data_IF_042772368952
#
_entry.id   IF_042772368952
#
_cell.length_a   1.000
_cell.length_b   1.000
_cell.length_c   1.000
_cell.angle_alpha   90.00
_cell.angle_beta   90.00
_cell.angle_gamma   90.00
#
_symmetry.space_group_name_H-M   'P 1'
#
loop_
_entity.id
_entity.type
_entity.pdbx_description
1 polymer ?
#
# COMPACT_ATOMS: atom_id res chain seq x y z
N UNK A 1 4.65 -41.65 62.98
CA UNK A 1 3.84 -41.40 62.00
C UNK A 1 4.44 -40.62 61.02
N UNK A 2 5.01 -40.51 59.98
CA UNK A 2 6.25 -39.87 59.20
C UNK A 2 5.29 -39.06 58.29
N UNK A 3 5.33 -38.05 58.38
CA UNK A 3 4.66 -36.72 57.20
C UNK A 3 5.66 -36.69 56.18
N UNK A 4 4.75 -37.57 54.64
CA UNK A 4 5.11 -37.32 53.43
C UNK A 4 4.96 -36.07 52.94
N UNK A 5 5.92 -35.34 52.47
CA UNK A 5 5.66 -33.72 51.91
C UNK A 5 5.78 -33.82 51.07
N UNK A 6 4.79 -34.11 49.99
CA UNK A 6 4.52 -34.36 48.20
C UNK A 6 5.05 -33.16 47.85
N UNK A 7 6.22 -32.73 46.97
CA UNK A 7 6.71 -31.55 46.63
C UNK A 7 6.09 -31.61 44.94
N UNK A 8 5.22 -31.03 45.02
CA UNK A 8 4.35 -30.49 43.49
C UNK A 8 5.41 -30.11 42.75
N UNK A 9 6.34 -30.37 41.28
CA UNK A 9 7.24 -30.29 40.39
C UNK A 9 6.52 -29.30 39.26
N UNK A 10 5.65 -28.06 39.49
CA UNK A 10 4.44 -27.73 38.67
C UNK A 10 6.11 -27.24 37.11
N UNK A 11 5.95 -28.24 36.57
CA UNK A 11 6.25 -27.65 34.74
C UNK A 11 5.74 -26.45 34.37
N UNK A 12 6.55 -25.44 34.54
CA UNK A 12 6.30 -24.80 33.41
C UNK A 12 6.16 -25.19 31.87
N UNK A 13 5.33 -24.77 31.30
CA UNK A 13 5.29 -24.80 30.12
C UNK A 13 5.97 -23.84 29.62
N UNK A 14 6.74 -24.08 28.27
CA UNK A 14 7.46 -23.41 27.57
C UNK A 14 6.36 -22.15 27.07
N UNK A 15 6.02 -21.11 27.53
CA UNK A 15 5.04 -20.16 26.84
C UNK A 15 6.28 -19.76 25.87
N UNK A 16 6.01 -20.23 24.79
CA UNK A 16 6.36 -19.91 23.33
C UNK A 16 5.30 -19.02 22.63
N UNK A 17 5.49 -17.78 23.26
CA UNK A 17 5.26 -16.36 22.97
C UNK A 17 5.62 -16.38 21.98
N UNK A 18 6.02 -17.22 19.88
CA UNK A 18 6.35 -16.33 19.51
C UNK A 18 5.82 -14.95 19.20
N UNK A 19 7.01 -14.48 19.32
CA UNK A 19 7.18 -12.62 18.87
C UNK A 19 7.38 -12.76 17.54
N UNK A 20 6.15 -12.94 16.75
CA UNK A 20 6.02 -13.01 15.51
C UNK A 20 6.91 -11.68 15.11
N UNK A 21 8.09 -11.92 14.70
CA UNK A 21 9.13 -10.62 14.04
C UNK A 21 8.62 -10.20 13.01
N UNK A 22 7.14 -9.72 13.40
CA UNK A 22 6.45 -8.95 12.08
C UNK A 22 6.71 -7.17 11.73
N UNK A 23 8.27 -7.31 12.55
CA UNK A 23 8.67 -5.88 13.32
C UNK A 23 9.64 -5.06 12.28
N UNK A 24 10.30 -5.23 11.32
CA UNK A 24 10.97 -4.72 11.02
C UNK A 24 10.87 -4.25 9.38
N UNK A 25 9.99 -4.53 8.51
CA UNK A 25 9.30 -4.23 7.62
C UNK A 25 8.29 -2.78 7.99
N UNK A 26 8.72 -1.61 7.46
CA UNK A 26 8.15 -0.58 7.00
C UNK A 26 7.44 -0.32 6.44
N UNK A 27 6.10 0.02 6.02
CA UNK A 27 5.21 0.25 5.28
C UNK A 27 5.98 1.17 3.84
N UNK A 28 6.16 0.86 2.38
CA UNK A 28 7.05 1.49 1.30
C UNK A 28 6.44 3.36 1.36
N UNK A 29 7.24 3.85 0.97
CA UNK A 29 6.98 5.38 0.63
C UNK A 29 5.77 5.77 0.42
N UNK A 30 4.65 6.25 0.97
CA UNK A 30 3.34 6.83 -0.35
C UNK A 30 3.26 7.76 -0.79
N UNK A 31 4.61 8.75 -1.76
CA UNK A 31 4.75 9.79 -2.33
C UNK A 31 4.60 10.91 -0.89
N UNK A 32 4.47 11.98 -1.61
CA UNK A 32 4.61 13.51 -0.85
C UNK A 32 3.19 14.07 -0.54
N UNK A 33 2.23 13.16 -1.42
CA UNK A 33 0.77 13.45 -1.16
C UNK A 33 0.02 12.63 -0.92
N UNK A 34 0.01 12.03 1.05
CA UNK A 34 -0.37 10.91 1.33
C UNK A 34 -1.57 11.12 1.73
N UNK A 35 -2.34 9.89 2.03
CA UNK A 35 -3.81 10.24 2.75
C UNK A 35 -4.30 9.42 3.72
N UNK A 36 -4.43 10.56 5.14
CA UNK A 36 -4.32 9.77 6.52
C UNK A 36 -5.33 8.68 6.49
N UNK A 37 -4.93 7.45 7.02
CA UNK A 37 -5.91 5.82 7.19
C UNK A 37 -6.62 5.66 8.07
N UNK A 38 -6.76 7.25 8.88
CA UNK A 38 -7.57 7.15 9.78
C UNK A 38 -8.98 8.20 9.57
N UNK A 39 -8.33 9.31 8.78
CA UNK A 39 -9.66 10.22 8.88
C UNK A 39 -9.97 10.67 7.06
N UNK A 40 -9.10 9.64 6.44
CA UNK A 40 -8.89 10.60 4.80
C UNK A 40 -8.67 12.17 4.23
N UNK A 41 -8.11 12.77 5.33
CA UNK A 41 -7.14 14.05 5.13
C UNK A 41 -5.98 13.81 4.12
N UNK A 42 -5.81 14.80 3.46
CA UNK A 42 -4.41 14.30 2.27
C UNK A 42 -2.96 14.93 2.83
N UNK A 43 -2.99 15.72 3.47
CA UNK A 43 -1.84 16.87 4.29
C UNK A 43 -1.69 15.70 5.68
N UNK A 44 -0.37 15.55 5.53
CA UNK A 44 0.67 14.97 6.44
C UNK A 44 1.97 15.77 6.85
N UNK A 45 2.03 16.48 8.13
CA UNK A 45 3.83 16.92 8.41
C UNK A 45 4.51 15.51 8.24
N UNK A 46 5.76 15.21 7.60
CA UNK A 46 6.51 14.37 7.15
C UNK A 46 7.97 14.78 8.16
N UNK A 47 8.48 14.24 8.91
CA UNK A 47 9.48 14.07 9.67
C UNK A 47 10.69 13.11 9.62
N UNK A 48 12.01 13.24 9.11
CA UNK A 48 13.16 12.60 8.88
C UNK A 48 13.15 11.72 10.44
N UNK A 49 13.52 10.42 10.79
CA UNK A 49 13.68 9.27 12.04
C UNK A 49 14.65 8.75 11.87
N UNK A 50 16.53 9.27 12.13
CA UNK A 50 17.44 8.60 12.43
C UNK A 50 17.07 6.85 12.92
N UNK A 51 17.64 5.51 13.17
CA UNK A 51 17.90 4.90 13.34
C UNK A 51 18.06 5.11 14.79
N UNK A 52 17.16 4.01 15.69
CA UNK A 52 17.11 4.30 16.82
C UNK A 52 17.20 2.93 17.66
N UNK A 53 17.62 2.75 18.93
CA UNK A 53 18.21 1.67 19.33
C UNK A 53 16.65 1.13 20.23
N UNK A 54 16.73 0.30 20.98
CA UNK A 54 15.57 -0.35 21.34
C UNK A 54 15.52 0.55 22.52
N UNK A 55 14.21 1.18 22.97
CA UNK A 55 14.10 2.42 24.39
C UNK A 55 12.89 2.68 24.28
N UNK A 56 12.77 3.21 25.33
CA UNK A 56 11.33 3.92 25.76
C UNK A 56 11.20 5.34 24.99
N UNK A 57 9.81 5.34 24.57
CA UNK A 57 10.03 6.15 23.60
C UNK A 57 8.53 6.83 23.43
N UNK A 58 8.30 8.28 23.74
CA UNK A 58 6.61 8.69 23.51
C UNK A 58 6.49 8.58 22.43
N UNK A 59 5.10 8.16 22.43
CA UNK A 59 4.48 7.95 20.92
C UNK A 59 2.88 7.97 21.21
N UNK A 60 2.55 8.71 20.50
CA UNK A 60 1.39 9.65 20.69
C UNK A 60 0.52 9.71 22.18
N UNK A 61 1.69 10.37 23.38
CA UNK A 61 1.55 10.45 24.60
C UNK A 61 1.49 9.20 25.55
N UNK A 62 1.90 8.56 24.92
CA UNK A 62 2.59 6.96 25.96
C UNK A 62 3.94 6.66 25.54
N UNK A 63 4.57 6.93 26.70
CA UNK A 63 5.85 6.24 26.73
C UNK A 63 5.88 4.73 26.27
N UNK A 64 6.29 3.84 25.30
CA UNK A 64 6.29 2.39 25.01
C UNK A 64 7.49 1.96 25.00
N UNK A 65 7.54 0.26 25.20
CA UNK A 65 8.95 -0.27 24.99
C UNK A 65 9.01 -0.39 23.29
N UNK A 66 9.71 0.90 22.46
CA UNK A 66 10.14 0.02 20.89
C UNK A 66 11.31 -0.37 20.90
N UNK A 67 11.58 -1.53 19.75
CA UNK A 67 11.97 -2.29 19.57
C UNK A 67 13.19 -1.05 18.70
N UNK A 68 14.36 -1.89 18.21
CA UNK A 68 15.19 -1.39 17.34
C UNK A 68 14.64 -0.85 16.07
N UNK A 69 14.63 0.59 15.57
CA UNK A 69 13.48 0.80 14.63
C UNK A 69 14.68 1.38 13.58
N UNK A 70 14.48 0.62 12.21
CA UNK A 70 15.36 0.91 11.39
C UNK A 70 15.05 3.19 10.50
N UNK A 71 15.93 3.21 10.23
CA UNK A 71 15.69 4.79 9.55
C UNK A 71 14.61 4.96 8.94
N UNK A 72 13.70 5.56 8.60
CA UNK A 72 12.31 5.91 8.43
C UNK A 72 12.02 7.55 8.32
N UNK A 73 10.51 7.62 7.75
CA UNK A 73 9.48 8.39 7.77
C UNK A 73 8.82 8.52 8.75
N UNK A 74 8.66 9.21 9.41
CA UNK A 74 7.80 9.84 10.37
C UNK A 74 6.64 10.45 9.68
N UNK A 75 5.11 10.29 9.68
CA UNK A 75 4.05 11.02 9.37
C UNK A 75 3.56 11.30 9.94
N UNK A 76 2.50 12.73 10.14
CA UNK A 76 1.87 13.25 10.98
C UNK A 76 0.20 13.83 10.44
N UNK A 77 -0.51 13.21 10.67
CA UNK A 77 -2.26 13.43 9.79
C UNK A 77 -2.02 15.52 10.50
N UNK A 78 -2.74 16.36 9.48
CA UNK A 78 -2.45 17.37 9.88
C UNK A 78 -3.80 18.40 10.61
N UNK A 79 -5.04 16.79 10.50
CA UNK A 79 -6.25 17.12 10.77
C UNK A 79 -6.53 16.51 12.36
N UNK A 80 -5.79 15.02 12.25
CA UNK A 80 -6.35 14.55 13.79
C UNK A 80 -4.96 13.93 14.18
N UNK A 81 -4.08 14.37 13.89
CA UNK A 81 -2.56 14.29 14.87
C UNK A 81 -2.36 12.56 14.71
N UNK A 82 -2.72 11.67 13.81
CA UNK A 82 -2.64 10.55 13.57
C UNK A 82 -1.32 10.05 13.32
N UNK A 83 0.29 9.83 13.36
CA UNK A 83 1.15 9.27 13.32
C UNK A 83 1.38 7.53 12.91
N UNK A 84 1.97 7.74 12.12
CA UNK A 84 2.45 6.17 11.34
C UNK A 84 4.28 6.62 10.67
N UNK A 85 4.67 5.35 10.10
CA UNK A 85 5.96 4.96 10.11
C UNK A 85 5.87 4.88 8.56
N UNK A 86 6.70 5.36 7.56
CA UNK A 86 7.24 5.06 6.46
C UNK A 86 8.73 4.41 5.81
N UNK A 87 8.67 3.41 5.12
CA UNK A 87 9.86 3.67 4.58
C UNK A 87 10.38 5.18 4.05
N UNK A 88 12.08 5.29 3.86
CA UNK A 88 12.62 6.41 3.58
C UNK A 88 12.09 6.75 1.98
N UNK A 89 12.04 7.86 1.10
CA UNK A 89 11.85 8.33 -0.15
C UNK A 89 13.30 7.00 -0.64
N UNK A 90 12.77 6.49 -1.83
CA UNK A 90 13.50 5.71 -3.08
C UNK A 90 14.41 7.25 -3.76
N UNK A 91 15.76 6.89 -3.93
CA UNK A 91 16.40 8.02 -4.60
C UNK A 91 15.60 8.29 -5.94
N UNK A 92 15.90 9.15 -6.67
CA UNK A 92 15.06 10.14 -8.00
C UNK A 92 14.78 9.22 -9.09
N UNK A 93 14.35 8.83 -9.22
CA UNK A 93 14.28 8.29 -10.72
C UNK A 93 14.41 6.70 -10.53
N UNK A 94 14.59 6.12 -8.96
CA UNK A 94 14.48 4.87 -8.94
C UNK A 94 12.48 4.56 -8.51
N UNK A 95 12.17 3.37 -9.06
CA UNK A 95 11.16 2.77 -9.52
C UNK A 95 10.87 1.50 -9.27
N UNK A 96 9.62 0.71 -8.58
CA UNK A 96 9.44 -0.82 -9.49
C UNK A 96 10.07 -1.08 -10.37
N UNK A 97 10.84 -2.21 -10.41
CA UNK A 97 10.98 -2.94 -11.71
C UNK A 97 9.74 -3.85 -12.02
N UNK A 98 9.55 -3.89 -13.43
CA UNK A 98 8.36 -4.39 -13.65
C UNK A 98 9.02 -5.71 -14.04
N UNK A 99 7.92 -6.46 -14.34
CA UNK A 99 7.90 -7.96 -14.66
C UNK A 99 8.85 -7.68 -16.24
N UNK A 100 8.89 -7.13 -17.21
CA UNK A 100 9.30 -7.52 -18.10
C UNK A 100 11.16 -6.74 -18.66
N UNK A 101 11.36 -6.26 -17.03
CA UNK A 101 12.47 -5.30 -17.36
C UNK A 101 13.40 -6.12 -16.39
N UNK A 102 12.86 -7.07 -15.42
CA UNK A 102 13.45 -8.24 -14.46
C UNK A 102 13.96 -8.98 -15.73
N UNK A 103 12.80 -9.88 -16.13
CA UNK A 103 12.68 -10.92 -17.73
C UNK A 103 14.35 -10.01 -18.22
N UNK A 104 13.95 -9.21 -18.77
CA UNK A 104 15.83 -8.61 -19.61
C UNK A 104 16.55 -8.96 -19.06
N UNK A 105 16.92 -8.50 -17.64
CA UNK A 105 17.58 -8.56 -16.45
C UNK A 105 18.10 -9.89 -16.52
N UNK A 106 17.24 -10.37 -16.20
CA UNK A 106 17.65 -12.11 -16.04
C UNK A 106 18.17 -12.63 -17.54
N UNK A 107 18.13 -12.07 -18.87
CA UNK A 107 17.93 -12.73 -19.60
C UNK A 107 19.83 -12.36 -20.30
N UNK A 108 19.91 -11.29 -20.34
CA UNK A 108 21.20 -10.16 -20.10
C UNK A 108 22.24 -10.58 -19.35
N UNK A 109 21.62 -10.85 -18.21
CA UNK A 109 22.38 -11.22 -16.69
C UNK A 109 23.11 -12.61 -16.90
N UNK A 110 21.97 -13.88 -17.00
CA UNK A 110 22.26 -15.09 -17.27
C UNK A 110 23.55 -15.67 -17.62
N UNK A 111 24.28 -16.66 -17.62
CA UNK A 111 25.34 -17.23 -17.89
C UNK A 111 25.01 -18.60 -18.99
N UNK A 112 23.62 -18.83 -19.20
CA UNK A 112 23.38 -19.48 -20.02
C UNK A 112 21.87 -19.02 -20.90
N UNK A 113 21.66 -19.56 -21.82
CA UNK A 113 20.57 -19.11 -22.66
C UNK A 113 18.96 -19.18 -21.62
N UNK A 114 18.43 -18.16 -21.52
CA UNK A 114 17.38 -18.13 -20.85
C UNK A 114 16.04 -17.99 -22.07
N UNK A 115 15.47 -18.76 -22.13
CA UNK A 115 13.67 -18.13 -22.81
C UNK A 115 13.20 -17.21 -22.47
N UNK A 116 12.32 -16.67 -23.09
CA UNK A 116 11.62 -15.57 -22.74
C UNK A 116 11.19 -15.90 -21.98
N UNK A 117 10.27 -16.96 -21.89
CA UNK A 117 9.17 -17.66 -21.21
C UNK A 117 9.06 -17.56 -19.88
N UNK A 118 10.70 -18.30 -19.81
CA UNK A 118 11.11 -18.48 -18.72
C UNK A 118 11.75 -17.76 -17.70
N UNK A 119 12.04 -16.12 -18.42
CA UNK A 119 12.32 -15.39 -17.33
C UNK A 119 11.55 -14.52 -17.44
N UNK A 120 10.34 -14.57 -17.83
CA UNK A 120 9.16 -13.54 -17.43
C UNK A 120 8.10 -14.17 -16.20
N UNK A 121 7.81 -15.53 -16.38
CA UNK A 121 7.53 -16.82 -15.31
C UNK A 121 7.94 -16.40 -13.81
N UNK A 122 9.92 -16.48 -14.06
CA UNK A 122 10.95 -16.14 -13.10
C UNK A 122 10.71 -14.63 -12.35
N UNK A 123 10.70 -14.29 -13.53
CA UNK A 123 10.31 -12.66 -12.82
C UNK A 123 9.02 -12.11 -12.12
N UNK A 124 8.02 -12.80 -12.87
CA UNK A 124 6.75 -12.67 -11.87
C UNK A 124 7.17 -13.62 -10.71
N UNK A 125 7.24 -14.50 -10.65
CA UNK A 125 7.62 -14.62 -8.91
C UNK A 125 8.46 -14.33 -8.33
N UNK A 126 9.61 -13.75 -8.99
CA UNK A 126 10.84 -13.06 -7.69
C UNK A 126 10.07 -11.49 -7.38
N UNK A 127 9.05 -10.85 -8.25
CA UNK A 127 8.39 -9.52 -7.75
C UNK A 127 7.39 -10.07 -6.76
N UNK A 128 6.49 -11.61 -6.40
CA UNK A 128 5.66 -11.45 -5.75
C UNK A 128 6.40 -11.70 -4.09
N UNK A 129 8.10 -11.91 -3.80
CA UNK A 129 8.85 -12.63 -2.96
C UNK A 129 9.53 -11.19 -2.77
N UNK A 130 10.01 -10.15 -3.39
CA UNK A 130 11.03 -9.13 -3.37
C UNK A 130 10.50 -8.27 -3.64
N UNK A 131 10.89 -6.61 -2.82
CA UNK A 131 10.74 -5.52 -3.83
C UNK A 131 12.27 -4.73 -4.51
N UNK A 132 11.71 -5.21 -5.88
CA UNK A 132 13.02 -4.86 -6.96
C UNK A 132 13.05 -3.63 -7.71
N UNK A 133 14.16 -2.70 -7.35
CA UNK A 133 14.21 -1.40 -7.65
C UNK A 133 14.90 -1.21 -9.15
N UNK A 134 14.62 -0.17 -10.08
CA UNK A 134 14.91 0.03 -10.94
C UNK A 134 15.77 1.38 -10.82
N UNK A 135 16.85 0.95 -11.52
CA UNK A 135 18.24 2.48 -11.45
C UNK A 135 18.25 2.61 -13.00
N UNK A 136 17.47 3.35 -13.21
CA UNK A 136 17.52 4.20 -14.57
C UNK A 136 18.62 3.91 -15.35
N UNK A 137 19.99 4.90 -14.37
CA UNK A 137 21.07 5.06 -15.22
C UNK A 137 22.41 4.04 -14.87
N UNK A 138 21.78 2.74 -14.16
CA UNK A 138 22.71 1.68 -14.39
C UNK A 138 23.33 1.00 -16.22
N UNK A 139 24.27 0.98 -16.30
CA UNK A 139 24.77 0.92 -17.53
C UNK A 139 24.30 -0.77 -18.60
N UNK A 140 23.77 -1.28 -17.45
CA UNK A 140 22.89 -2.82 -18.35
C UNK A 140 21.71 -2.20 -19.12
N UNK A 141 21.22 -1.52 -18.72
CA UNK A 141 19.77 -0.77 -19.75
C UNK A 141 20.03 0.13 -20.76
N UNK A 142 21.02 0.54 -21.34
CA UNK A 142 21.73 1.06 -22.08
C UNK A 142 21.72 0.20 -22.93
N UNK A 143 21.21 -0.11 -23.85
CA UNK A 143 21.07 -1.11 -24.77
C UNK A 143 22.07 -0.73 -25.70
N UNK A 144 22.93 -1.71 -26.44
CA UNK A 144 23.54 -1.79 -27.10
C UNK A 144 23.04 -1.58 -29.09
N UNK A 145 23.34 -0.88 -29.66
CA UNK A 145 22.49 -0.34 -30.92
C UNK A 145 22.13 -1.57 -31.67
N UNK A 146 21.79 -2.34 -31.38
CA UNK A 146 21.26 -3.97 -31.96
C UNK A 146 19.91 -4.97 -31.64
N UNK A 147 19.65 -3.80 -30.42
CA UNK A 147 18.18 -4.61 -29.59
C UNK A 147 17.09 -4.01 -30.30
N UNK A 148 15.90 -4.42 -30.74
CA UNK A 148 14.81 -3.88 -30.97
C UNK A 148 14.19 -3.34 -29.38
N UNK A 149 13.82 -2.22 -29.43
CA UNK A 149 13.51 -1.59 -28.60
C UNK A 149 12.51 -2.44 -27.74
N UNK A 150 12.29 -2.71 -26.35
CA UNK A 150 11.43 -2.81 -25.52
C UNK A 150 10.11 -2.20 -25.66
N UNK A 151 9.34 -2.65 -26.35
CA UNK A 151 7.64 -2.07 -26.39
C UNK A 151 7.33 -2.12 -24.85
N UNK A 152 6.72 -1.14 -24.40
CA UNK A 152 6.30 -0.81 -23.58
C UNK A 152 4.82 -0.97 -23.84
N UNK A 153 4.10 -1.78 -23.88
CA UNK A 153 2.46 -1.71 -23.56
C UNK A 153 2.28 -0.49 -22.92
N UNK A 154 2.09 0.95 -23.58
CA UNK A 154 1.27 1.64 -22.63
C UNK A 154 0.56 1.95 -24.05
N UNK A 155 -0.68 1.69 -23.99
CA UNK A 155 -2.26 2.35 -24.18
C UNK A 155 -3.05 1.61 -24.01
N UNK A 156 -3.94 1.76 -23.54
CA UNK A 156 -5.19 1.00 -23.19
C UNK A 156 -5.64 1.13 -24.47
N UNK A 157 -6.29 -0.05 -25.38
CA UNK A 157 -7.02 0.05 -27.02
C UNK A 157 -8.11 1.00 -25.95
N UNK A 158 -8.82 2.29 -26.94
CA UNK A 158 -10.23 2.70 -26.86
C UNK A 158 -10.59 1.36 -27.57
N UNK A 159 -11.76 1.12 -26.63
CA UNK A 159 -12.83 -0.42 -26.98
C UNK A 159 -13.10 0.06 -28.31
N UNK A 160 -13.04 -0.66 -29.24
CA UNK A 160 -13.87 -1.21 -30.77
C UNK A 160 -14.86 -1.37 -30.66
N UNK A 161 -15.42 -0.25 -30.95
CA UNK A 161 -16.92 0.06 -31.21
C UNK A 161 -18.66 -1.07 -31.91
N UNK A 162 -17.32 -2.14 -32.30
CA UNK A 162 -18.19 -3.08 -33.07
C UNK A 162 -18.33 -4.82 -32.52
N UNK A 163 -17.64 -4.60 -31.31
CA UNK A 163 -17.62 -6.10 -30.61
C UNK A 163 -18.95 -5.79 -29.53
N UNK A 164 -20.19 -5.71 -29.82
CA UNK A 164 -21.58 -5.75 -29.15
C UNK A 164 -21.73 -7.48 -28.85
N UNK A 165 -21.37 -8.03 -27.35
CA UNK A 165 -21.57 -8.69 -27.15
C UNK A 165 -23.07 -9.28 -26.96
N UNK A 166 -23.18 -10.31 -27.42
CA UNK A 166 -24.46 -11.19 -27.92
C UNK A 166 -25.07 -11.41 -26.85
N UNK A 167 -25.73 -10.49 -26.09
CA UNK A 167 -26.53 -10.29 -24.57
C UNK A 167 -28.04 -9.78 -25.01
N UNK A 168 -29.08 -10.40 -25.18
CA UNK A 168 -30.79 -10.37 -25.72
C UNK A 168 -31.04 -8.84 -24.94
N UNK A 169 -31.20 -8.14 -24.96
CA UNK A 169 -31.74 -6.85 -24.55
C UNK A 169 -32.78 -7.15 -24.58
N UNK A 170 -33.93 -7.53 -23.37
CA UNK A 170 -35.34 -7.55 -23.46
C UNK A 170 -35.74 -6.07 -22.69
N UNK A 171 -36.47 -5.24 -24.34
CA UNK A 171 -36.71 -4.08 -24.19
C UNK A 171 -38.26 -4.16 -23.18
N UNK A 172 -38.33 -3.62 -22.05
CA UNK A 172 -39.18 -3.01 -20.95
C UNK A 172 -39.91 -1.91 -21.86
N UNK A 173 -41.45 -2.16 -22.14
CA UNK A 173 -42.07 -0.93 -22.21
C UNK A 173 -42.06 0.39 -21.84
N UNK A 174 -42.05 1.64 -22.79
CA UNK A 174 -41.92 3.12 -22.20
C UNK A 174 -43.03 3.09 -20.84
N UNK A 175 -42.10 3.21 -19.56
CA UNK A 175 -43.49 4.22 -18.64
C UNK A 175 -43.12 5.87 -19.05
N UNK A 176 -44.34 5.85 -18.92
CA UNK A 176 -44.76 7.41 -19.37
C UNK A 176 -44.26 8.08 -18.10
N UNK A 177 -44.00 9.03 -18.37
CA UNK A 177 -43.70 10.62 -17.82
C UNK A 177 -43.99 11.27 -17.09
N UNK A 178 -44.16 10.58 -15.59
CA UNK A 178 -44.51 10.96 -14.03
C UNK A 178 -44.76 12.49 -14.20
N UNK A 179 -45.88 13.28 -14.20
CA UNK A 179 -46.42 14.28 -14.14
C UNK A 179 -45.33 15.22 -12.99
N UNK A 180 -45.14 16.11 -13.19
CA UNK A 180 -44.39 17.06 -11.99
C UNK A 180 -45.44 17.59 -11.05
N UNK A 181 -45.89 17.34 -9.76
CA UNK A 181 -46.69 17.88 -9.47
C UNK A 181 -45.35 18.94 -8.23
N UNK A 182 -46.21 20.51 -8.66
CA UNK A 182 -45.78 21.40 -7.87
C UNK A 182 -46.11 21.18 -6.67
N UNK A 183 -45.29 22.32 -5.61
CA UNK A 183 -45.34 22.12 -4.23
C UNK A 183 -46.49 23.86 -4.18
N UNK A 184 -47.37 23.43 -3.10
CA UNK A 184 -48.21 24.57 -3.26
C UNK A 184 -47.51 25.63 -2.45
N UNK A 185 -47.71 26.79 -3.09
CA UNK A 185 -47.21 28.42 -2.11
C UNK A 185 -47.90 28.58 -1.53
N UNK A 186 -47.06 28.62 -0.03
CA UNK A 186 -48.12 29.60 1.03
C UNK A 186 -47.91 28.89 2.31
N UNK A 187 -47.28 29.79 3.46
CA UNK A 187 -47.73 30.11 4.71
C UNK A 187 -46.51 30.70 5.51
N UNK A 188 -46.95 32.40 5.18
CA UNK A 188 -46.22 32.91 6.27
C UNK A 188 -46.54 32.71 7.88
N UNK A 189 -45.81 33.44 8.91
CA UNK A 189 -46.38 33.81 10.42
C UNK A 189 -45.41 32.75 11.29
N UNK A 190 -44.93 32.82 12.35
CA UNK A 190 -45.05 34.09 13.28
C UNK A 190 -43.50 34.44 13.84
N UNK A 191 -43.46 35.62 14.36
CA UNK A 191 -42.57 36.41 15.54
C UNK A 191 -43.17 35.73 16.62
N UNK A 192 -42.45 35.87 17.61
CA UNK A 192 -42.93 36.14 19.01
C UNK A 192 -43.33 34.75 20.21
N UNK A 193 -42.11 34.89 20.82
CA UNK A 193 -41.77 35.49 21.90
C UNK A 193 -41.55 35.00 23.53
N UNK A 194 -41.13 35.21 24.18
CA UNK A 194 -40.94 35.22 25.65
C UNK A 194 -39.89 34.09 26.47
N UNK A 195 -38.86 34.85 27.11
CA UNK A 195 -39.02 34.54 28.82
C UNK A 195 -38.73 32.91 28.96
N UNK A 196 -37.46 32.84 29.80
CA UNK A 196 -37.21 32.36 30.90
C UNK A 196 -35.43 32.76 31.26
#
# INVERSE_FOLDING_TARGET
MNHDTTTATRKRLPEEVGEQQLGSELPPYSGELTVCTKCSYNEAFTRYRPESPRGLWDYNGRTKMRGPLPERLERSCQRCDFQWDEALRPADGVRPLAVAELAYALTRCAPYSVSREAADSTAARLLDVAYVLLRPEHPMWNQPPACPPLVHDQAAQPPDPKLTSGVPIVTVPDAEPMRQQTPPAGSTLNEAGSEQ
#
